data_IF_521954438466
#
_entry.id   IF_521954438466
#
_cell.length_a   1.000
_cell.length_b   1.000
_cell.length_c   1.000
_cell.angle_alpha   90.00
_cell.angle_beta   90.00
_cell.angle_gamma   90.00
#
_symmetry.space_group_name_H-M   'P 1'
#
loop_
_entity.id
_entity.type
_entity.pdbx_description
1 polymer ?
#
# COMPACT_ATOMS: atom_id res chain seq x y z
N UNK A 1 39.05 -5.07 1.39
CA UNK A 1 37.35 -4.96 1.87
C UNK A 1 36.44 -5.36 1.35
N UNK A 2 35.24 -5.70 1.70
CA UNK A 2 34.12 -6.28 0.83
C UNK A 2 33.54 -5.28 0.58
N UNK A 3 32.87 -5.16 -0.66
CA UNK A 3 31.79 -4.25 -1.28
C UNK A 3 30.58 -4.64 -0.44
N UNK A 4 30.23 -5.18 -0.12
CA UNK A 4 29.08 -5.25 1.15
C UNK A 4 28.67 -4.60 2.27
N UNK A 5 30.56 -4.75 2.89
CA UNK A 5 30.62 -3.69 4.00
C UNK A 5 30.81 -2.47 3.91
N UNK A 6 31.23 -2.32 2.86
CA UNK A 6 31.68 -0.60 2.52
C UNK A 6 30.06 0.07 2.38
N UNK A 7 29.38 -0.77 1.79
CA UNK A 7 27.78 -0.62 1.10
C UNK A 7 26.80 -0.28 2.60
N UNK A 8 27.58 -1.32 3.39
CA UNK A 8 26.49 -0.77 4.59
C UNK A 8 27.54 0.12 5.39
N UNK A 9 28.69 0.56 5.52
CA UNK A 9 29.46 1.44 6.06
C UNK A 9 28.63 2.49 5.90
N UNK A 10 28.85 3.18 4.18
CA UNK A 10 28.09 3.88 3.55
C UNK A 10 27.04 4.46 3.92
N UNK A 11 26.20 2.70 4.26
CA UNK A 11 24.36 3.42 4.25
C UNK A 11 24.32 3.72 6.16
N UNK A 12 25.34 2.99 6.62
CA UNK A 12 25.55 3.08 8.15
C UNK A 12 26.10 5.00 8.20
N UNK A 13 26.67 5.55 7.84
CA UNK A 13 27.04 6.55 8.17
C UNK A 13 25.35 7.11 7.60
N UNK A 14 24.96 8.12 8.59
CA UNK A 14 24.01 8.91 8.28
C UNK A 14 24.05 10.07 8.00
N UNK A 15 24.33 10.47 6.76
CA UNK A 15 24.32 11.30 5.88
C UNK A 15 23.90 12.43 7.17
N UNK A 16 24.33 13.54 7.71
CA UNK A 16 24.11 14.66 8.76
C UNK A 16 23.58 15.42 7.07
N UNK A 17 22.20 15.39 6.97
CA UNK A 17 21.82 16.40 5.44
C UNK A 17 22.54 17.71 5.93
N UNK A 18 23.12 17.87 4.61
CA UNK A 18 23.84 19.33 4.36
C UNK A 18 22.48 20.12 4.66
N UNK A 19 22.88 20.92 5.52
CA UNK A 19 22.31 22.23 6.23
C UNK A 19 21.49 22.84 5.19
N UNK A 20 19.86 22.20 4.14
CA UNK A 20 19.28 22.77 3.38
C UNK A 20 18.43 22.09 2.81
N UNK A 21 18.51 20.63 2.73
CA UNK A 21 17.71 19.65 1.75
C UNK A 21 16.90 18.87 2.47
N UNK A 22 15.18 19.17 3.18
CA UNK A 22 14.54 17.92 3.59
C UNK A 22 14.11 18.19 5.21
N UNK A 23 13.91 19.67 5.40
CA UNK A 23 12.59 19.60 6.33
C UNK A 23 11.45 18.51 6.35
N UNK A 24 11.68 18.22 7.44
CA UNK A 24 9.84 17.22 7.67
C UNK A 24 8.97 18.26 7.01
N UNK A 25 8.70 17.67 5.98
CA UNK A 25 7.13 18.51 5.55
C UNK A 25 6.26 17.92 6.61
N UNK A 26 5.83 19.02 7.58
CA UNK A 26 4.80 18.55 8.72
C UNK A 26 3.69 18.99 8.01
N UNK A 27 2.88 19.20 7.17
CA UNK A 27 2.25 19.30 6.60
C UNK A 27 1.45 18.22 5.72
N UNK A 28 2.89 17.91 4.68
CA UNK A 28 2.44 16.75 4.49
C UNK A 28 2.50 15.04 4.94
N UNK A 29 3.46 15.13 6.48
CA UNK A 29 2.94 13.89 7.46
C UNK A 29 1.56 14.01 8.09
N UNK A 30 1.29 15.64 8.57
CA UNK A 30 -0.17 15.72 8.69
C UNK A 30 -1.31 15.10 7.84
N UNK A 31 -1.15 15.23 6.52
CA UNK A 31 -2.25 15.00 5.26
C UNK A 31 -2.19 13.36 5.28
N UNK A 32 -0.79 12.41 5.56
CA UNK A 32 -0.64 11.59 5.40
C UNK A 32 -1.69 11.11 6.46
N UNK A 33 -0.88 11.62 7.77
CA UNK A 33 -1.63 10.87 9.25
C UNK A 33 -3.42 10.90 9.01
N UNK A 34 -3.75 12.55 9.09
CA UNK A 34 -5.14 12.13 8.19
C UNK A 34 -6.16 11.93 7.33
N UNK A 35 -5.45 11.28 6.63
CA UNK A 35 -5.73 10.59 4.93
C UNK A 35 -5.93 9.15 5.92
N UNK A 36 -4.78 8.77 6.68
CA UNK A 36 -4.64 7.38 7.00
C UNK A 36 -5.90 7.12 7.73
N UNK A 37 -6.27 8.02 8.90
CA UNK A 37 -7.05 8.45 9.85
C UNK A 37 -8.06 8.02 9.27
N UNK A 38 -8.75 8.23 8.09
CA UNK A 38 -10.07 8.70 7.66
C UNK A 38 -10.38 7.79 6.86
N UNK A 39 -9.12 6.60 6.33
CA UNK A 39 -9.45 5.80 5.35
C UNK A 39 -9.64 4.61 6.45
N UNK A 40 -8.75 4.76 7.36
CA UNK A 40 -9.33 3.80 8.36
C UNK A 40 -10.65 3.63 9.30
N UNK A 41 -11.72 5.18 9.25
CA UNK A 41 -12.35 5.14 9.22
C UNK A 41 -13.56 4.55 8.04
N UNK A 42 -12.96 4.82 6.73
CA UNK A 42 -13.57 4.12 5.56
C UNK A 42 -13.71 2.59 5.68
N UNK A 43 -12.73 2.06 6.37
CA UNK A 43 -12.59 0.31 6.66
C UNK A 43 -13.26 -0.39 7.31
N UNK A 44 -14.39 0.93 7.91
CA UNK A 44 -15.33 0.17 8.90
C UNK A 44 -16.74 0.44 8.34
N UNK A 45 -17.04 1.05 7.06
CA UNK A 45 -17.91 1.51 6.52
C UNK A 45 -18.75 0.23 6.24
N UNK A 46 -18.14 -1.05 5.43
CA UNK A 46 -18.84 -2.65 5.56
C UNK A 46 -19.70 -2.74 6.42
N UNK A 47 -18.88 -2.79 7.66
CA UNK A 47 -19.34 -3.28 9.01
C UNK A 47 -20.71 -2.59 9.74
N UNK A 48 -20.60 -0.87 9.54
CA UNK A 48 -21.96 0.08 9.30
C UNK A 48 -23.00 -0.53 8.41
N UNK A 49 -22.73 -0.28 7.05
CA UNK A 49 -23.74 -1.09 5.87
C UNK A 49 -24.16 -2.21 6.40
N UNK A 50 -23.33 -3.83 7.21
CA UNK A 50 -23.66 -4.66 7.60
C UNK A 50 -24.91 -4.73 8.89
N UNK A 51 -24.22 -3.88 9.94
CA UNK A 51 -25.08 -2.99 11.34
C UNK A 51 -26.11 -2.53 10.83
N UNK A 52 -26.48 -1.61 9.63
CA UNK A 52 -27.76 -1.00 9.20
C UNK A 52 -28.64 -2.07 8.97
N UNK A 53 -28.01 -3.14 7.87
CA UNK A 53 -29.22 -4.27 7.38
C UNK A 53 -29.72 -4.97 8.40
N UNK A 54 -28.89 -5.48 9.20
CA UNK A 54 -29.38 -6.21 10.52
C UNK A 54 -30.33 -5.25 11.56
N UNK A 55 -29.93 -4.22 11.78
CA UNK A 55 -31.07 -3.03 12.45
C UNK A 55 -32.41 -2.85 11.30
N UNK A 56 -32.49 -3.04 10.05
CA UNK A 56 -33.53 -2.88 9.37
C UNK A 56 -34.37 -4.11 9.46
N UNK A 57 -33.72 -5.26 9.59
CA UNK A 57 -34.55 -6.39 10.14
C UNK A 57 -35.37 -6.48 11.37
N UNK A 58 -34.94 -5.56 12.37
CA UNK A 58 -35.39 -5.58 14.05
C UNK A 58 -36.52 -4.45 13.65
N UNK A 59 -36.89 -3.90 12.60
CA UNK A 59 -37.63 -2.64 12.96
C UNK A 59 -39.18 -3.00 12.10
N UNK A 60 -40.17 -2.85 12.69
CA UNK A 60 -41.77 -2.98 12.17
C UNK A 60 -41.67 -2.04 11.31
N UNK A 61 -41.55 -0.68 11.40
CA UNK A 61 -41.88 0.49 10.30
C UNK A 61 -40.99 0.26 8.89
N UNK A 62 -42.03 0.43 8.44
CA UNK A 62 -41.07 0.16 6.35
C UNK A 62 -40.53 1.45 6.33
N UNK A 63 -41.09 2.70 6.79
CA UNK A 63 -39.91 3.91 6.32
C UNK A 63 -39.06 4.18 7.35
N UNK A 64 -38.52 3.42 8.38
CA UNK A 64 -37.57 3.49 8.95
C UNK A 64 -36.42 2.14 8.34
N UNK A 65 -37.07 1.11 8.03
CA UNK A 65 -36.80 0.01 7.30
C UNK A 65 -36.42 0.24 5.98
N UNK A 66 -36.85 1.23 5.33
CA UNK A 66 -36.42 1.87 4.09
C UNK A 66 -35.12 2.59 3.96
N UNK A 67 -35.01 3.73 4.99
CA UNK A 67 -34.35 4.72 6.07
C UNK A 67 -32.54 3.83 6.08
N UNK A 68 -33.23 3.13 6.71
CA UNK A 68 -31.64 2.11 7.03
C UNK A 68 -31.18 1.28 6.18
N UNK A 69 -32.12 0.33 5.22
CA UNK A 69 -31.40 0.18 3.89
C UNK A 69 -30.85 0.71 2.93
N UNK A 70 -31.31 2.20 3.04
CA UNK A 70 -30.80 3.41 1.65
C UNK A 70 -29.55 3.62 3.08
N UNK A 71 -29.11 4.13 3.62
CA UNK A 71 -28.04 4.38 4.96
C UNK A 71 -27.18 3.06 4.62
N UNK A 72 -27.09 1.87 4.66
CA UNK A 72 -26.79 0.76 4.30
C UNK A 72 -26.17 0.30 2.93
N UNK A 73 -26.60 0.97 1.75
CA UNK A 73 -26.57 0.66 0.46
C UNK A 73 -25.60 1.70 0.33
N UNK A 74 -25.59 3.34 1.01
CA UNK A 74 -24.18 4.13 0.60
C UNK A 74 -23.36 3.74 1.12
N UNK A 75 -22.87 2.56 2.68
CA UNK A 75 -21.75 2.73 3.11
C UNK A 75 -21.06 1.78 2.22
N UNK A 76 -22.55 0.48 1.83
CA UNK A 76 -21.63 -0.08 0.90
C UNK A 76 -20.66 0.32 -0.82
N UNK A 77 -21.63 1.34 -0.93
CA UNK A 77 -20.92 2.34 -2.21
C UNK A 77 -19.60 3.11 -1.15
N UNK A 78 -19.42 3.71 -0.37
CA UNK A 78 -18.43 4.09 0.28
C UNK A 78 -17.14 3.10 0.39
N UNK A 79 -17.46 1.87 0.86
CA UNK A 79 -16.57 0.80 0.93
C UNK A 79 -16.39 -0.08 -0.64
N UNK A 80 -17.39 -0.24 -1.98
CA UNK A 80 -16.80 0.17 -3.16
C UNK A 80 -15.74 0.55 -3.17
N UNK A 81 -15.92 2.23 -3.30
CA UNK A 81 -15.15 3.05 -3.69
C UNK A 81 -13.37 3.45 -2.89
N UNK A 82 -13.79 2.78 -1.67
CA UNK A 82 -12.19 3.07 -0.67
C UNK A 82 -11.84 1.58 -1.27
N UNK A 83 -12.31 0.18 -1.42
CA UNK A 83 -11.31 -0.43 -1.68
C UNK A 83 -11.03 -0.68 -3.05
N UNK A 84 -11.67 -0.31 -4.13
CA UNK A 84 -10.81 0.22 -5.08
C UNK A 84 -9.85 1.36 -5.71
N UNK A 85 -9.81 2.20 -4.83
CA UNK A 85 -8.91 3.36 -4.83
C UNK A 85 -8.11 2.65 -3.87
N UNK A 86 -7.85 1.96 -2.75
CA UNK A 86 -6.90 0.59 -2.68
C UNK A 86 -5.90 -0.04 -3.10
N UNK A 87 -7.22 -0.93 -4.06
CA UNK A 87 -6.16 -1.55 -5.77
C UNK A 87 -5.50 -0.57 -6.18
N UNK A 88 -5.83 0.33 -6.47
CA UNK A 88 -5.33 0.96 -7.50
C UNK A 88 -4.04 1.73 -6.77
N UNK A 89 -4.18 1.77 -5.59
CA UNK A 89 -2.60 2.19 -4.77
C UNK A 89 -2.01 0.86 -4.86
N UNK A 90 -2.41 0.17 -4.42
CA UNK A 90 -1.75 -1.38 -4.50
C UNK A 90 -1.48 -1.87 -5.72
N UNK A 91 -1.31 -0.74 -7.22
CA UNK A 91 -1.09 -1.49 -8.60
C UNK A 91 0.20 -0.56 -8.51
N UNK A 92 0.64 0.81 -7.77
CA UNK A 92 1.43 1.75 -8.12
C UNK A 92 2.42 1.20 -7.27
N UNK A 93 2.58 0.63 -5.95
CA UNK A 93 3.59 0.61 -4.77
C UNK A 93 4.02 -1.15 -5.35
N UNK A 94 2.46 -2.27 -5.44
CA UNK A 94 2.93 -3.55 -5.46
C UNK A 94 3.67 -4.05 -3.88
N UNK A 95 3.17 -3.60 -3.12
CA UNK A 95 4.01 -3.57 -1.56
C UNK A 95 2.55 -4.31 -0.84
N UNK A 96 3.22 -4.97 -0.10
CA UNK A 96 2.04 -6.55 0.53
C UNK A 96 1.40 -5.45 1.95
N UNK A 97 0.61 -5.21 2.10
CA UNK A 97 0.16 -4.62 3.29
C UNK A 97 -0.93 -4.88 4.13
N UNK A 98 -0.37 -5.44 5.74
CA UNK A 98 -1.31 -5.81 6.48
C UNK A 98 -2.73 -5.60 7.23
N UNK A 99 -2.73 -3.73 6.77
CA UNK A 99 -3.76 -2.90 6.99
C UNK A 99 -4.88 -3.59 5.61
N UNK A 100 -4.38 -3.69 4.53
CA UNK A 100 -4.94 -4.05 3.23
C UNK A 100 -5.78 -5.14 3.50
N UNK A 101 -4.79 -6.45 3.61
CA UNK A 101 -5.64 -7.43 4.02
C UNK A 101 -6.34 -8.00 4.65
N UNK A 102 -6.51 -7.25 6.33
CA UNK A 102 -7.23 -6.73 7.01
C UNK A 102 -8.43 -6.30 7.06
N UNK A 103 -8.45 -5.46 5.98
CA UNK A 103 -9.75 -4.52 5.17
C UNK A 103 -10.30 -5.03 4.43
N UNK A 104 -9.89 -6.16 3.23
CA UNK A 104 -10.85 -7.23 2.65
C UNK A 104 -11.13 -8.09 3.45
N UNK A 105 -10.81 -8.45 4.40
CA UNK A 105 -11.40 -9.85 5.37
C UNK A 105 -12.42 -9.18 6.17
N UNK A 106 -12.36 -7.63 6.59
CA UNK A 106 -13.53 -6.94 7.16
C UNK A 106 -14.80 -6.88 5.66
N UNK A 107 -14.31 -6.71 4.76
CA UNK A 107 -15.77 -6.14 3.87
C UNK A 107 -16.44 -7.75 3.73
N UNK A 108 -15.36 -8.51 3.48
CA UNK A 108 -15.93 -10.18 2.90
C UNK A 108 -16.61 -10.65 3.99
N UNK A 109 -16.44 -10.46 5.46
CA UNK A 109 -17.01 -10.73 6.75
C UNK A 109 -18.62 -9.61 6.74
N UNK A 110 -18.28 -8.90 6.69
CA UNK A 110 -19.47 -7.66 6.77
C UNK A 110 -21.01 -8.30 5.61
N UNK A 111 -19.96 -8.52 4.52
CA UNK A 111 -21.15 -9.45 3.07
C UNK A 111 -21.60 -10.08 3.59
N UNK A 112 -20.90 -11.54 4.06
CA UNK A 112 -21.42 -12.81 4.73
C UNK A 112 -22.82 -12.42 5.43
N UNK A 113 -22.11 -11.26 6.75
CA UNK A 113 -23.13 -10.98 7.74
C UNK A 113 -24.61 -10.10 7.31
N UNK A 114 -24.33 -9.63 6.00
CA UNK A 114 -25.68 -9.15 5.39
C UNK A 114 -26.27 -10.01 4.43
N UNK A 115 -25.74 -10.95 3.64
CA UNK A 115 -26.58 -11.92 3.22
C UNK A 115 -27.15 -13.42 4.08
N UNK A 116 -26.40 -13.36 5.50
CA UNK A 116 -26.88 -14.31 6.25
C UNK A 116 -28.16 -13.70 7.36
N UNK A 117 -28.27 -12.53 7.48
CA UNK A 117 -29.15 -11.31 7.85
C UNK A 117 -30.20 -10.97 7.21
N UNK A 118 -29.99 -11.64 5.55
CA UNK A 118 -31.31 -11.31 4.67
C UNK A 118 -32.16 -12.40 4.67
N UNK A 119 -31.11 -13.56 4.53
CA UNK A 119 -31.66 -14.90 4.62
C UNK A 119 -32.48 -15.43 5.74
N UNK A 120 -31.87 -14.75 6.63
CA UNK A 120 -32.79 -14.81 7.88
C UNK A 120 -34.32 -14.41 8.32
N UNK A 121 -34.40 -13.37 7.50
CA UNK A 121 -35.64 -12.59 7.87
C UNK A 121 -36.97 -13.03 6.24
N UNK A 122 -37.76 -13.37 7.41
CA UNK A 122 -39.05 -13.59 6.32
C UNK A 122 -39.32 -12.83 5.26
N UNK A 123 -39.21 -11.52 5.65
CA UNK A 123 -39.72 -10.40 4.68
C UNK A 123 -38.76 -9.85 3.47
N UNK A 124 -39.66 -9.35 2.59
CA UNK A 124 -38.66 -8.28 1.61
C UNK A 124 -37.70 -7.43 1.90
N UNK A 125 -36.45 -7.06 2.11
CA UNK A 125 -35.66 -5.84 2.56
C UNK A 125 -36.40 -5.11 1.10
N UNK A 126 -36.36 -3.53 1.42
CA UNK A 126 -36.65 -2.77 0.38
C UNK A 126 -35.04 -2.40 0.08
N UNK A 127 -34.81 -2.83 -1.19
CA UNK A 127 -33.45 -2.04 -1.85
C UNK A 127 -33.05 -3.56 -2.72
N UNK A 128 -33.30 -3.30 -4.31
CA UNK A 128 -32.75 -3.84 -5.28
C UNK A 128 -31.65 -4.05 -5.43
N UNK A 129 -31.10 -2.86 -4.96
CA UNK A 129 -28.99 -2.82 -5.59
C UNK A 129 -28.49 -3.14 -4.24
N UNK A 130 -29.09 -3.39 -2.93
CA UNK A 130 -28.23 -3.67 -1.88
C UNK A 130 -27.78 -4.95 -1.97
N UNK A 131 -28.18 -5.71 -2.68
CA UNK A 131 -27.54 -7.13 -2.99
C UNK A 131 -26.21 -7.07 -3.86
N UNK A 132 -26.83 -6.56 -4.85
CA UNK A 132 -25.42 -6.22 -6.07
C UNK A 132 -24.31 -5.64 -5.75
N UNK A 133 -24.56 -4.26 -4.88
CA UNK A 133 -23.74 -3.86 -3.90
C UNK A 133 -22.95 -4.72 -2.91
N UNK A 134 -23.06 -5.11 -1.81
CA UNK A 134 -22.72 -6.29 -1.10
C UNK A 134 -21.62 -7.53 -1.85
N UNK A 135 -22.51 -7.79 -3.17
CA UNK A 135 -21.97 -8.74 -3.78
C UNK A 135 -20.38 -8.44 -4.52
N UNK A 136 -21.14 -7.31 -4.95
CA UNK A 136 -19.44 -6.03 -5.67
C UNK A 136 -18.25 -5.29 -4.95
N UNK A 137 -18.93 -5.25 -3.34
CA UNK A 137 -18.21 -4.98 -2.99
C UNK A 137 -17.06 -6.71 -2.17
N UNK A 138 -18.30 -7.23 -1.81
CA UNK A 138 -17.36 -8.78 -1.56
C UNK A 138 -16.24 -9.35 -2.65
N UNK A 139 -16.53 -9.10 -3.90
CA UNK A 139 -15.49 -9.45 -4.89
C UNK A 139 -14.48 -8.67 -4.77
N UNK A 140 -14.57 -7.76 -4.58
CA UNK A 140 -13.58 -6.36 -4.63
C UNK A 140 -12.70 -6.88 -3.44
N UNK A 141 -13.36 -7.23 -2.14
CA UNK A 141 -12.56 -7.47 -1.03
C UNK A 141 -12.40 -8.67 -1.27
N UNK A 142 -12.10 -9.57 -2.06
CA UNK A 142 -11.63 -11.48 -1.84
C UNK A 142 -10.31 -10.65 -3.09
N UNK A 143 -10.62 -10.15 -4.05
CA UNK A 143 -9.41 -9.37 -5.17
C UNK A 143 -8.50 -8.89 -4.57
N UNK A 144 -8.73 -7.57 -3.16
CA UNK A 144 -7.89 -7.04 -2.63
C UNK A 144 -6.74 -7.70 -1.82
N UNK A 145 -7.40 -8.80 -1.12
CA UNK A 145 -6.93 -9.97 -0.07
C UNK A 145 -5.92 -10.93 -1.24
N UNK A 146 -6.22 -11.30 -2.04
CA UNK A 146 -5.18 -12.25 -3.21
C UNK A 146 -4.46 -11.29 -3.75
N UNK A 147 -4.68 -10.05 -3.99
CA UNK A 147 -3.89 -9.51 -4.65
C UNK A 147 -2.36 -9.01 -4.03
N UNK A 148 -2.71 -9.01 -2.29
CA UNK A 148 -1.95 -8.64 -1.39
C UNK A 148 -1.09 -10.09 -0.85
N UNK A 149 -1.76 -11.14 -0.81
CA UNK A 149 -1.30 -12.47 -0.55
C UNK A 149 -0.15 -12.75 -1.69
N UNK A 150 -0.55 -12.95 -3.16
CA UNK A 150 -0.04 -12.97 -4.37
C UNK A 150 1.26 -12.44 -4.26
N UNK A 151 1.31 -11.27 -3.16
CA UNK A 151 2.85 -10.01 -3.32
C UNK A 151 3.44 -10.79 -2.28
N UNK A 152 5.16 -10.57 -2.85
CA UNK A 152 6.34 -10.61 -2.41
C UNK A 152 6.38 -10.00 -1.00
N UNK A 153 6.72 -10.12 -0.14
CA UNK A 153 6.96 -9.30 1.07
C UNK A 153 7.94 -8.28 1.08
N UNK A 154 8.84 -8.18 -0.35
CA UNK A 154 10.28 -7.63 0.17
C UNK A 154 10.62 -6.66 -0.91
N UNK A 155 9.27 -6.29 -1.75
CA UNK A 155 8.92 -5.20 -2.94
C UNK A 155 9.08 -3.59 -1.97
N UNK A 156 9.77 -3.17 -1.07
CA UNK A 156 10.10 -2.55 -0.37
C UNK A 156 11.66 -1.64 -0.62
N UNK A 157 11.44 -0.81 -1.05
CA UNK A 157 12.49 0.64 -1.46
C UNK A 157 12.41 1.37 -2.81
N UNK A 158 11.68 2.29 -2.44
CA UNK A 158 11.27 3.32 -3.76
C UNK A 158 12.16 3.59 -4.70
N UNK A 159 12.03 2.88 -6.02
CA UNK A 159 13.01 3.63 -7.14
C UNK A 159 12.31 4.77 -7.37
N UNK A 160 13.15 6.07 -7.86
CA UNK A 160 12.65 7.17 -8.29
C UNK A 160 11.47 6.50 -9.14
N UNK A 161 10.71 8.12 -9.19
CA UNK A 161 9.30 7.43 -9.90
C UNK A 161 9.32 8.16 -11.16
N UNK A 162 10.40 9.27 -11.52
CA UNK A 162 10.08 9.69 -12.99
C UNK A 162 11.55 9.72 -13.42
N UNK A 163 11.45 9.61 -15.08
CA UNK A 163 12.77 9.61 -15.78
C UNK A 163 14.17 10.67 -15.14
N UNK A 164 13.05 11.94 -14.88
CA UNK A 164 14.63 12.76 -13.58
C UNK A 164 15.13 12.64 -12.70
N UNK A 165 14.08 12.17 -11.71
CA UNK A 165 14.71 11.77 -10.40
C UNK A 165 15.70 10.39 -10.51
N UNK A 166 15.30 9.73 -11.83
CA UNK A 166 16.11 8.50 -12.34
C UNK A 166 17.78 8.87 -12.29
N UNK A 167 17.61 9.91 -13.57
CA UNK A 167 18.72 11.04 -13.78
C UNK A 167 19.52 11.23 -12.93
N UNK A 168 19.13 12.15 -11.55
CA UNK A 168 19.33 12.43 -10.46
C UNK A 168 20.13 11.61 -9.44
N UNK A 169 19.79 10.38 -9.68
CA UNK A 169 19.95 8.95 -8.55
C UNK A 169 20.95 8.24 -8.86
N UNK A 170 21.07 8.24 -10.59
CA UNK A 170 21.83 7.41 -11.32
C UNK A 170 23.31 8.39 -10.99
N UNK A 171 23.00 9.58 -11.35
CA UNK A 171 24.13 10.99 -11.45
C UNK A 171 25.11 10.95 -10.00
N UNK A 172 23.94 11.03 -9.08
CA UNK A 172 24.55 10.54 -7.50
C UNK A 172 25.47 9.38 -7.14
N UNK A 173 24.66 8.67 -8.13
CA UNK A 173 25.44 7.26 -7.86
C UNK A 173 26.57 6.75 -8.70
N UNK A 174 26.77 7.42 -9.91
CA UNK A 174 27.82 7.71 -10.08
C UNK A 174 28.94 8.81 -9.38
N UNK A 175 28.64 9.88 -9.03
CA UNK A 175 29.48 10.28 -8.01
C UNK A 175 30.41 9.77 -7.16
N UNK A 176 29.18 8.99 -5.86
CA UNK A 176 29.97 8.37 -5.07
C UNK A 176 30.71 7.24 -5.41
N UNK A 177 30.51 6.79 -6.17
CA UNK A 177 31.86 5.84 -6.55
C UNK A 177 32.70 6.19 -7.30
N UNK A 178 32.84 7.15 -7.96
CA UNK A 178 33.96 8.00 -8.69
C UNK A 178 35.13 8.34 -7.27
N UNK A 179 34.03 8.85 -6.29
CA UNK A 179 35.04 9.74 -4.82
C UNK A 179 35.44 8.48 -4.45
N UNK A 180 35.04 7.10 -4.17
CA UNK A 180 35.09 5.93 -3.41
C UNK A 180 36.82 5.70 -4.19
N UNK A 181 36.73 6.05 -5.48
CA UNK A 181 38.01 5.50 -6.25
C UNK A 181 39.10 6.72 -5.99
N UNK A 182 38.76 7.85 -6.06
CA UNK A 182 39.36 8.98 -5.87
C UNK A 182 40.55 8.94 -4.67
N UNK A 183 39.72 8.86 -3.80
CA UNK A 183 39.87 8.50 -2.26
C UNK A 183 40.93 7.49 -1.89
N UNK A 184 41.21 6.64 -3.30
CA UNK A 184 41.85 4.91 -2.87
C UNK A 184 41.15 4.13 -1.82
N UNK A 185 39.80 4.60 -1.48
CA UNK A 185 39.33 3.72 -0.74
C UNK A 185 38.94 1.98 -1.57
N UNK A 186 38.63 2.00 -2.81
CA UNK A 186 38.92 0.83 -3.74
C UNK A 186 39.56 1.12 -5.01
N UNK A 187 39.91 -0.10 -5.27
CA UNK A 187 41.12 -0.34 -6.82
C UNK A 187 40.12 -0.56 -7.79
N UNK A 188 39.41 -0.13 -8.52
CA UNK A 188 38.62 -0.69 -9.83
C UNK A 188 38.56 -0.65 -11.42
N UNK A 189 39.36 -1.58 -12.01
CA UNK A 189 39.13 -1.77 -13.13
C UNK A 189 38.27 -0.38 -13.98
N UNK A 190 38.50 -0.04 -14.99
CA UNK A 190 37.59 0.87 -16.19
C UNK A 190 36.16 -0.22 -15.70
N UNK A 191 36.73 -0.96 -16.30
CA UNK A 191 35.22 -2.13 -16.35
C UNK A 191 34.46 -1.87 -15.36
N UNK A 192 35.31 -2.40 -14.21
CA UNK A 192 34.14 -2.66 -13.03
C UNK A 192 33.77 -1.28 -12.86
N UNK A 193 34.51 -0.49 -12.28
CA UNK A 193 33.92 0.74 -12.31
C UNK A 193 32.45 1.48 -12.71
N UNK A 194 31.98 1.02 -14.74
CA UNK A 194 31.31 1.16 -15.66
C UNK A 194 30.20 0.53 -15.23
N UNK A 195 30.04 -0.89 -14.59
CA UNK A 195 29.42 -1.90 -14.25
C UNK A 195 28.88 -1.05 -12.95
N UNK A 196 29.40 -1.29 -11.75
CA UNK A 196 29.13 -0.39 -10.08
C UNK A 196 28.25 0.53 -10.59
N UNK A 197 28.84 1.69 -11.54
CA UNK A 197 28.02 2.64 -11.77
C UNK A 197 26.41 2.29 -12.30
N UNK A 198 26.45 0.76 -12.77
CA UNK A 198 25.01 0.50 -13.41
C UNK A 198 24.36 -0.33 -12.45
N UNK A 199 24.38 -0.79 -10.99
CA UNK A 199 23.92 -1.60 -10.24
C UNK A 199 23.37 -0.81 -8.85
N UNK A 200 22.44 -0.81 -8.65
CA UNK A 200 21.64 -0.05 -7.65
C UNK A 200 22.41 -0.14 -6.40
N UNK A 201 22.63 0.93 -5.39
CA UNK A 201 22.78 1.09 -4.07
C UNK A 201 21.52 -0.03 -3.42
N UNK A 202 22.05 -0.92 -2.20
CA UNK A 202 21.74 -2.15 -1.92
C UNK A 202 22.41 -3.58 -2.79
N UNK A 203 22.64 -3.41 -4.03
CA UNK A 203 23.38 -4.81 -4.44
C UNK A 203 24.88 -5.07 -4.57
N UNK A 204 25.59 -4.24 -3.80
CA UNK A 204 26.80 -4.56 -4.40
C UNK A 204 27.71 -5.27 -3.88
N UNK A 205 26.86 -6.23 -2.64
CA UNK A 205 27.13 -7.35 -2.00
C UNK A 205 27.20 -8.51 -3.29
N UNK A 206 26.63 -8.40 -4.58
CA UNK A 206 26.67 -8.88 -5.59
C UNK A 206 27.99 -9.13 -6.04
N UNK A 207 28.28 -8.18 -6.34
CA UNK A 207 30.32 -7.99 -6.66
C UNK A 207 31.15 -9.17 -5.75
N UNK A 208 30.35 -8.86 -4.48
CA UNK A 208 31.89 -9.93 -3.49
C UNK A 208 31.32 -11.00 -4.10
N UNK A 209 30.12 -11.76 -4.09
CA UNK A 209 29.94 -13.37 -4.51
C UNK A 209 30.43 -13.59 -6.19
N UNK A 210 30.72 -12.79 -6.84
CA UNK A 210 31.19 -13.09 -8.12
C UNK A 210 33.00 -13.25 -8.42
N UNK A 211 33.37 -13.01 -6.84
CA UNK A 211 35.05 -13.32 -6.54
C UNK A 211 35.83 -12.44 -7.67
N UNK A 212 36.16 -11.43 -8.06
CA UNK A 212 36.69 -10.19 -8.86
C UNK A 212 36.98 -8.92 -7.63
N UNK A 213 37.34 -9.18 -6.27
CA UNK A 213 38.06 -8.57 -5.42
C UNK A 213 39.25 -9.18 -4.91
#
# INVERSE_FOLDING_TARGET
>A
MKWGDLEREIISLKLVPEEGVGRPNLLLGMVMILTSLVLSMFFLSPVLGAAFVAWATMVDSRGTQESLVTLAIFMFVVSIVVTVTSIRTWWSTRSRSTVSIMGGIVVIVSVVATFAVGLSYDGELPGSWLEVLALAAGFLGIAAVVLNLASDRDRSSGGPKSGREQRRYDAAREEVVDVLVERGLVVLTPDQRRRMQRMRVGTWHKFDAQGRV
#
